data_IF_652364699399
#
_entry.id   IF_652364699399
#
_cell.length_a   1.000
_cell.length_b   1.000
_cell.length_c   1.000
_cell.angle_alpha   90.00
_cell.angle_beta   90.00
_cell.angle_gamma   90.00
#
_symmetry.space_group_name_H-M   'P 1'
#
loop_
_entity.id
_entity.type
_entity.pdbx_description
1 polymer ?
#
# COMPACT_ATOMS: atom_id res chain seq x y z
N UNK A 1 -12.79 -11.53 -6.58
CA UNK A 1 -11.06 -11.26 -6.30
C UNK A 1 -10.56 -10.86 -7.60
N UNK A 2 -9.93 -9.09 -7.57
CA UNK A 2 -9.59 -8.57 -8.39
C UNK A 2 -8.34 -7.97 -7.85
N UNK A 3 -7.19 -9.36 -8.07
CA UNK A 3 -5.80 -9.45 -8.37
C UNK A 3 -5.05 -8.31 -8.76
N UNK A 4 -5.11 -6.79 -8.13
CA UNK A 4 -4.12 -5.61 -8.94
C UNK A 4 -2.46 -5.88 -8.46
N UNK A 5 -1.58 -6.07 -9.59
CA UNK A 5 -0.49 -6.10 -8.72
C UNK A 5 -0.01 -4.47 -8.66
N UNK A 6 0.99 -3.99 -7.81
CA UNK A 6 1.97 -3.48 -7.02
C UNK A 6 2.09 -2.22 -8.31
N UNK A 7 2.38 -2.64 -9.24
CA UNK A 7 2.62 -1.71 -10.07
C UNK A 7 1.58 -1.27 -10.67
N UNK A 8 0.62 -1.60 -10.78
CA UNK A 8 -0.63 -1.24 -11.68
C UNK A 8 -1.54 -0.27 -10.50
N UNK A 9 -1.67 -1.11 -9.65
CA UNK A 9 -2.06 -0.25 -8.03
C UNK A 9 -1.40 1.51 -7.91
N UNK A 10 -0.03 0.77 -8.12
CA UNK A 10 0.37 2.41 -7.71
C UNK A 10 0.37 3.41 -9.07
N UNK A 11 0.13 2.94 -10.07
CA UNK A 11 -0.06 3.77 -11.48
C UNK A 11 -1.03 4.42 -11.42
N UNK A 12 -1.84 3.43 -11.10
CA UNK A 12 -3.68 4.18 -10.75
C UNK A 12 -3.39 5.14 -10.00
N UNK A 13 -3.43 4.91 -8.64
CA UNK A 13 -3.16 5.89 -7.19
C UNK A 13 -2.37 6.71 -7.73
N UNK A 14 -1.35 7.15 -8.61
CA UNK A 14 -0.49 7.86 -8.68
C UNK A 14 0.50 7.87 -7.31
N UNK A 15 0.77 6.65 -7.00
CA UNK A 15 1.54 6.68 -5.98
C UNK A 15 3.00 5.56 -5.98
N UNK A 16 4.03 5.88 -5.56
CA UNK A 16 4.76 4.80 -5.93
C UNK A 16 4.91 3.45 -5.50
N UNK A 17 5.12 2.66 -6.63
CA UNK A 17 5.18 1.18 -5.62
C UNK A 17 5.68 0.83 -4.87
N UNK A 18 7.10 1.98 -4.68
CA UNK A 18 8.10 1.83 -3.43
C UNK A 18 7.49 2.37 -2.26
N UNK A 19 6.50 3.22 -2.05
CA UNK A 19 5.97 3.18 -0.86
C UNK A 19 4.68 2.46 -0.30
N UNK A 20 4.36 1.87 -1.71
CA UNK A 20 3.23 0.50 -1.28
C UNK A 20 4.45 -0.34 -0.65
N UNK A 21 5.27 -0.68 -1.25
CA UNK A 21 6.21 -1.79 -0.99
C UNK A 21 6.81 -1.76 0.36
N UNK A 22 7.44 -0.14 0.67
CA UNK A 22 7.57 -0.02 2.13
C UNK A 22 6.50 -0.12 2.98
N UNK A 23 5.60 0.40 3.06
CA UNK A 23 4.19 0.32 3.95
C UNK A 23 4.28 -1.00 3.89
N UNK A 24 3.94 -1.89 2.84
CA UNK A 24 3.45 -3.24 3.22
C UNK A 24 4.57 -3.70 3.83
N UNK A 25 5.80 -3.59 3.71
CA UNK A 25 6.86 -4.31 4.77
C UNK A 25 7.07 -4.11 6.30
N UNK A 26 6.38 -2.88 6.25
CA UNK A 26 6.54 -1.74 7.11
C UNK A 26 5.53 -2.78 8.36
N UNK A 27 4.02 -3.15 7.63
CA UNK A 27 3.06 -4.08 8.28
C UNK A 27 3.53 -5.24 8.50
N UNK A 28 4.65 -5.68 7.97
CA UNK A 28 4.70 -7.59 7.89
C UNK A 28 5.20 -7.60 7.05
N UNK A 29 4.16 -7.68 6.15
CA UNK A 29 3.76 -8.20 4.40
C UNK A 29 4.86 -7.44 3.65
N UNK A 30 6.02 -9.11 3.33
CA UNK A 30 6.75 -8.74 2.34
C UNK A 30 6.06 -8.66 0.58
N UNK A 31 5.90 -7.74 0.01
CA UNK A 31 5.29 -7.80 -1.20
C UNK A 31 6.00 -7.07 -2.15
N UNK A 32 5.95 -7.27 -3.70
CA UNK A 32 7.42 -7.07 -4.06
C UNK A 32 6.68 -6.09 -5.24
N UNK A 33 7.18 -5.43 -5.80
CA UNK A 33 7.02 -4.81 -7.07
C UNK A 33 5.85 -4.99 -8.06
N UNK A 34 6.56 -6.54 -8.67
CA UNK A 34 5.81 -7.17 -9.54
C UNK A 34 4.99 -8.45 -9.12
N UNK A 35 4.71 -7.90 -7.75
CA UNK A 35 3.92 -9.07 -6.84
C UNK A 35 2.46 -8.62 -7.18
N UNK A 36 1.14 -9.15 -6.66
CA UNK A 36 -0.44 -9.05 -6.63
C UNK A 36 -0.47 -8.47 -5.29
N UNK A 37 -1.44 -7.09 -5.05
CA UNK A 37 -1.80 -6.50 -4.29
C UNK A 37 -3.31 -7.03 -4.04
N UNK A 38 -3.59 -7.48 -2.54
CA UNK A 38 -4.99 -8.26 -2.44
C UNK A 38 -5.88 -6.67 -1.54
N UNK A 39 -6.87 -6.86 -1.85
CA UNK A 39 -7.99 -5.95 -1.34
C UNK A 39 -7.40 -5.45 0.42
N UNK A 40 -7.49 -6.35 1.00
CA UNK A 40 -7.01 -6.88 2.51
C UNK A 40 -5.77 -5.91 2.74
N UNK A 41 -4.43 -5.98 1.54
CA UNK A 41 -3.36 -5.35 2.21
C UNK A 41 -3.22 -4.17 1.66
N UNK A 42 -3.98 -3.43 0.76
CA UNK A 42 -4.54 -2.41 0.18
C UNK A 42 -4.81 -1.23 1.51
N UNK A 43 -5.59 -2.09 2.22
CA UNK A 43 -6.64 -1.77 3.51
C UNK A 43 -5.55 -1.11 4.13
N UNK A 44 -4.63 -2.50 5.12
CA UNK A 44 -3.99 -1.95 6.03
C UNK A 44 -3.01 -1.01 5.27
N UNK A 45 -2.83 -0.59 4.50
CA UNK A 45 -1.76 0.48 3.64
C UNK A 45 -2.52 1.72 4.22
N UNK A 46 -3.72 2.00 3.94
CA UNK A 46 -4.90 2.76 4.02
C UNK A 46 -4.98 3.22 4.88
N UNK A 47 -5.18 2.11 6.04
CA UNK A 47 -5.70 2.77 7.73
C UNK A 47 -4.51 3.18 8.14
N UNK A 48 -2.80 2.40 8.18
CA UNK A 48 -1.79 3.00 8.19
C UNK A 48 -1.36 4.57 8.08
N UNK A 49 -1.52 4.29 6.65
CA UNK A 49 -1.41 6.08 6.14
C UNK A 49 -2.49 7.23 6.90
N UNK A 50 -3.46 6.80 7.04
CA UNK A 50 -4.93 7.58 7.44
C UNK A 50 -4.35 8.39 8.88
N UNK A 51 -3.51 6.93 9.84
CA UNK A 51 -3.36 6.88 11.20
C UNK A 51 -2.49 7.82 11.52
N UNK A 52 -1.03 8.04 10.04
CA UNK A 52 0.12 8.75 10.11
C UNK A 52 -0.10 10.33 9.83
N UNK A 53 -1.35 10.37 9.04
CA UNK A 53 -1.50 11.93 8.32
C UNK A 53 -2.40 12.40 9.48
N UNK A 54 -3.41 11.84 10.75
CA UNK A 54 -4.11 12.71 11.70
C UNK A 54 -3.36 12.76 12.64
N UNK A 55 -2.12 11.55 12.69
CA UNK A 55 -1.14 12.41 13.98
C UNK A 55 -0.30 14.07 13.28
N UNK A 56 -0.50 14.02 12.28
CA UNK A 56 0.28 15.44 11.98
C UNK A 56 -0.69 16.60 12.09
N UNK A 57 -2.00 16.35 12.41
CA UNK A 57 -2.98 17.69 11.87
C UNK A 57 -3.22 18.13 13.41
N UNK A 58 -2.69 17.86 14.69
CA UNK A 58 -3.30 17.91 15.59
C UNK A 58 -2.14 18.67 17.16
#
# INVERSE_FOLDING_TARGET
MTDVTIKTLAAERQTSVERLVQQFADAGIRKSADDSVSAQEKQTLIDHLNQKIQARTN
#
